data_IF_941135539287
#
_entry.id   IF_941135539287
#
_cell.length_a   1.000
_cell.length_b   1.000
_cell.length_c   1.000
_cell.angle_alpha   90.00
_cell.angle_beta   90.00
_cell.angle_gamma   90.00
#
_symmetry.space_group_name_H-M   'P 1'
#
loop_
_entity.id
_entity.type
_entity.pdbx_description
1 polymer ?
#
# COMPACT_ATOMS: atom_id res chain seq x y z
N UNK A 1 -4.25 -10.06 10.23
CA UNK A 1 -4.14 -10.98 8.95
C UNK A 1 -3.02 -12.10 10.19
N UNK A 2 -2.82 -13.52 10.17
CA UNK A 2 -2.05 -14.14 10.44
C UNK A 2 -0.26 -13.73 10.64
N UNK A 3 0.43 -12.61 11.29
CA UNK A 3 1.36 -12.48 11.52
C UNK A 3 2.51 -14.12 12.04
N UNK A 4 3.36 -14.79 10.80
CA UNK A 4 3.97 -15.68 11.03
C UNK A 4 4.97 -15.29 12.08
N UNK A 5 5.04 -15.16 13.61
CA UNK A 5 5.77 -15.66 14.21
C UNK A 5 5.74 -17.14 14.66
N UNK A 6 6.16 -17.84 14.10
CA UNK A 6 6.70 -19.74 14.76
C UNK A 6 6.77 -20.45 13.58
N UNK A 7 8.39 -20.86 13.69
CA UNK A 7 9.28 -22.20 12.98
C UNK A 7 8.12 -23.39 12.92
N UNK A 8 7.13 -22.99 11.71
CA UNK A 8 6.60 -24.84 12.24
C UNK A 8 7.13 -24.76 10.64
N UNK A 9 8.24 -25.85 11.11
CA UNK A 9 8.86 -26.49 9.97
C UNK A 9 8.02 -27.95 9.09
N UNK A 10 6.61 -27.81 10.02
CA UNK A 10 6.23 -29.65 10.00
C UNK A 10 4.71 -29.07 9.18
N UNK A 11 3.74 -29.88 8.76
CA UNK A 11 2.19 -29.86 8.37
C UNK A 11 1.83 -30.63 8.34
N UNK A 12 0.67 -31.13 8.46
CA UNK A 12 -0.26 -32.49 8.40
C UNK A 12 -0.49 -32.55 6.84
N UNK A 13 -0.20 -33.36 5.94
CA UNK A 13 -0.49 -32.81 4.66
C UNK A 13 -1.57 -33.63 4.66
N UNK A 14 -2.05 -33.80 3.28
CA UNK A 14 -3.47 -34.66 2.87
C UNK A 14 -4.11 -36.09 2.74
N UNK A 15 -2.45 -36.67 3.11
CA UNK A 15 -2.25 -37.73 3.42
C UNK A 15 -2.67 -38.30 4.89
N UNK A 16 -3.17 -37.08 5.59
CA UNK A 16 -2.77 -37.22 7.32
C UNK A 16 -1.38 -37.64 7.74
N UNK A 17 -0.57 -37.49 7.34
CA UNK A 17 1.11 -37.63 7.62
C UNK A 17 1.67 -35.95 7.99
N UNK A 18 2.18 -35.90 8.87
CA UNK A 18 3.16 -34.73 9.21
C UNK A 18 4.28 -34.78 8.37
N UNK A 19 4.56 -33.89 7.45
CA UNK A 19 5.70 -33.77 6.75
C UNK A 19 6.39 -32.58 6.87
N UNK A 20 7.81 -32.55 5.98
CA UNK A 20 8.57 -30.64 6.14
C UNK A 20 7.23 -30.08 5.06
N UNK A 21 7.24 -28.16 5.45
CA UNK A 21 6.88 -27.61 4.88
C UNK A 21 7.20 -27.58 3.03
N UNK A 22 8.54 -28.03 3.30
CA UNK A 22 9.03 -28.59 1.14
C UNK A 22 8.54 -29.45 0.82
N UNK A 23 8.26 -30.72 1.85
CA UNK A 23 7.75 -31.78 1.32
C UNK A 23 5.82 -32.12 1.57
N UNK A 24 5.38 -31.22 2.07
CA UNK A 24 3.77 -31.09 1.95
C UNK A 24 3.34 -30.86 0.37
N UNK A 25 2.53 -31.79 0.28
CA UNK A 25 1.65 -31.42 -1.29
C UNK A 25 1.23 -30.18 -1.42
N UNK A 26 0.36 -29.91 -0.27
CA UNK A 26 -0.73 -28.53 0.33
C UNK A 26 0.07 -28.11 1.40
N UNK A 27 -0.11 -26.53 1.23
CA UNK A 27 0.11 -25.64 2.47
C UNK A 27 -1.05 -25.20 2.81
N UNK A 28 -2.14 -25.15 2.05
CA UNK A 28 -3.35 -24.26 1.93
C UNK A 28 -4.35 -25.05 2.98
N UNK A 29 -4.30 -23.83 3.88
CA UNK A 29 -5.24 -23.75 5.36
C UNK A 29 -4.20 -23.80 5.96
N UNK A 30 -2.59 -23.64 6.20
CA UNK A 30 -1.82 -23.71 7.01
C UNK A 30 -1.20 -22.50 7.02
N UNK A 31 -0.88 -22.07 5.73
CA UNK A 31 -0.78 -20.71 4.96
C UNK A 31 -1.41 -19.61 4.67
N UNK A 32 -1.06 -18.55 4.42
CA UNK A 32 -1.68 -17.57 3.60
C UNK A 32 -0.94 -17.35 2.47
N UNK A 33 -1.08 -16.97 1.51
CA UNK A 33 0.07 -16.42 0.59
C UNK A 33 -0.27 -15.02 0.46
N UNK A 34 0.46 -14.18 0.27
CA UNK A 34 0.57 -12.77 0.88
C UNK A 34 -0.38 -12.06 -0.76
N UNK A 35 -0.64 -11.99 -1.06
CA UNK A 35 -1.94 -10.95 -2.08
C UNK A 35 -1.33 -10.07 -1.94
N UNK A 36 -1.16 -9.68 -3.63
CA UNK A 36 -0.86 -8.04 -3.49
C UNK A 36 -2.03 -7.46 -4.18
N UNK A 37 -3.12 -7.51 -3.54
CA UNK A 37 -4.26 -7.15 -3.39
C UNK A 37 -5.45 -6.77 -4.96
N UNK A 38 -6.54 -6.64 -5.07
CA UNK A 38 -7.81 -7.08 -5.53
C UNK A 38 -7.89 -5.44 -6.06
N UNK A 39 -7.72 -5.00 -7.44
CA UNK A 39 -7.59 -3.77 -7.73
C UNK A 39 -9.19 -3.68 -8.00
N UNK A 40 -9.82 -4.20 -7.95
CA UNK A 40 -11.56 -4.40 -8.33
C UNK A 40 -12.03 -4.48 -9.46
N UNK A 41 -10.97 -4.81 -10.33
CA UNK A 41 -11.32 -5.16 -11.60
C UNK A 41 -10.41 -6.52 -11.93
N UNK A 42 -9.78 -7.12 -11.67
CA UNK A 42 -8.94 -8.11 -12.17
C UNK A 42 -8.33 -8.72 -10.40
N UNK A 43 -8.97 -10.29 -10.27
CA UNK A 43 -8.68 -10.78 -8.94
C UNK A 43 -8.46 -12.44 -9.80
N UNK A 44 -7.88 -13.22 -8.58
CA UNK A 44 -7.72 -14.36 -8.46
C UNK A 44 -8.37 -15.53 -7.37
N UNK A 45 -8.21 -16.31 -7.63
CA UNK A 45 -8.59 -17.44 -6.39
C UNK A 45 -7.41 -18.31 -6.38
N UNK A 46 -6.65 -18.40 -4.93
CA UNK A 46 -5.75 -19.57 -5.07
C UNK A 46 -6.71 -21.28 -4.68
N UNK A 47 -6.34 -22.11 -5.61
CA UNK A 47 -6.73 -22.96 -5.84
C UNK A 47 -6.00 -24.29 -4.65
N UNK A 48 -4.85 -23.89 -4.94
CA UNK A 48 -3.66 -24.89 -4.01
C UNK A 48 -2.50 -23.95 -4.22
N UNK A 49 -1.60 -24.20 -3.33
CA UNK A 49 0.12 -24.18 -3.31
C UNK A 49 1.03 -24.81 -2.43
N UNK A 50 1.88 -25.43 -3.20
CA UNK A 50 3.31 -26.07 -1.63
C UNK A 50 4.48 -24.73 -1.54
N UNK A 51 5.45 -25.67 -1.42
CA UNK A 51 6.29 -24.59 -1.09
C UNK A 51 7.50 -24.28 -2.57
N UNK A 52 7.10 -24.88 -3.61
CA UNK A 52 7.74 -24.45 -4.47
C UNK A 52 6.55 -24.09 -5.61
N UNK A 53 5.23 -24.36 -5.43
CA UNK A 53 4.63 -23.94 -6.70
C UNK A 53 3.03 -23.36 -6.18
N UNK A 54 2.92 -22.64 -7.29
CA UNK A 54 1.27 -22.32 -6.24
C UNK A 54 0.44 -22.09 -7.35
N UNK A 55 -0.99 -22.70 -7.95
CA UNK A 55 -2.22 -22.67 -8.38
C UNK A 55 -2.76 -21.39 -8.37
N UNK A 56 -3.38 -20.73 -9.20
CA UNK A 56 -3.86 -19.45 -9.22
C UNK A 56 -5.36 -19.72 -10.76
N UNK A 57 -6.60 -19.55 -10.04
CA UNK A 57 -7.53 -19.35 -11.06
C UNK A 57 -7.94 -17.62 -11.36
N UNK A 58 -7.63 -16.92 -12.26
CA UNK A 58 -7.38 -15.30 -12.67
C UNK A 58 -9.06 -15.37 -13.25
N UNK A 59 -9.39 -13.77 -13.05
CA UNK A 59 -11.03 -13.77 -13.62
C UNK A 59 -10.42 -11.81 -13.78
N UNK A 60 -11.69 -11.34 -14.25
CA UNK A 60 -12.00 -9.86 -14.44
C UNK A 60 -13.27 -10.01 -13.99
N UNK A 61 -13.47 -8.77 -13.33
CA UNK A 61 -15.10 -7.80 -12.76
C UNK A 61 -15.19 -7.09 -14.03
N UNK A 62 -14.60 -6.53 -14.64
CA UNK A 62 -15.18 -5.64 -15.82
C UNK A 62 -14.99 -5.96 -17.23
N UNK A 63 -15.77 -6.31 -17.85
CA UNK A 63 -16.11 -6.40 -19.13
C UNK A 63 -14.82 -5.40 -20.21
N UNK A 64 -15.04 -4.44 -19.47
CA UNK A 64 -14.03 -3.21 -20.50
C UNK A 64 -12.33 -4.00 -20.40
N UNK A 65 -11.88 -4.76 -19.51
CA UNK A 65 -10.66 -6.06 -19.78
C UNK A 65 -10.48 -6.72 -20.79
N UNK A 66 -11.98 -6.97 -21.54
CA UNK A 66 -12.01 -8.63 -21.77
C UNK A 66 -10.87 -8.17 -22.75
N UNK A 67 -10.57 -9.08 -23.66
CA UNK A 67 -9.61 -8.98 -24.98
C UNK A 67 -8.36 -8.67 -24.92
N UNK A 68 -8.10 -7.95 -23.95
CA UNK A 68 -6.84 -7.46 -23.47
C UNK A 68 -6.09 -8.86 -22.77
N UNK A 69 -4.39 -8.03 -23.25
CA UNK A 69 -3.47 -8.58 -22.64
C UNK A 69 -2.85 -8.50 -21.11
N UNK A 70 -3.49 -9.41 -20.05
CA UNK A 70 -3.30 -8.82 -18.71
C UNK A 70 -2.33 -9.51 -18.20
N UNK A 71 -1.38 -8.30 -17.75
CA UNK A 71 -0.04 -9.14 -17.13
C UNK A 71 -0.64 -9.85 -15.35
N UNK A 72 0.78 -10.82 -15.52
CA UNK A 72 0.71 -11.66 -14.22
C UNK A 72 1.75 -11.55 -13.91
N UNK A 73 2.23 -10.88 -12.59
CA UNK A 73 3.47 -10.31 -11.90
C UNK A 73 3.97 -11.23 -11.32
N UNK A 74 4.95 -11.30 -10.25
CA UNK A 74 5.74 -12.30 -9.29
C UNK A 74 6.45 -11.33 -8.73
N UNK A 75 6.67 -10.53 -7.74
CA UNK A 75 7.57 -9.44 -6.96
C UNK A 75 7.60 -8.71 -8.30
N UNK A 76 6.22 -7.99 -8.57
CA UNK A 76 6.17 -6.49 -9.87
C UNK A 76 6.87 -7.05 -11.41
N UNK A 77 7.33 -7.90 -10.92
CA UNK A 77 8.31 -8.71 -12.51
C UNK A 77 7.35 -9.73 -12.97
N UNK A 78 6.67 -9.17 -14.24
CA UNK A 78 5.61 -9.62 -15.70
C UNK A 78 6.44 -10.95 -15.62
N UNK A 79 5.79 -11.77 -15.37
CA UNK A 79 5.99 -13.54 -16.05
C UNK A 79 5.19 -13.98 -17.12
N UNK A 80 3.93 -14.18 -16.53
CA UNK A 80 3.03 -14.19 -17.89
C UNK A 80 1.60 -13.75 -18.27
N UNK A 81 1.19 -13.38 -19.13
CA UNK A 81 0.21 -12.31 -19.55
C UNK A 81 -0.93 -13.51 -19.98
N UNK A 82 -2.19 -13.14 -19.67
CA UNK A 82 -3.69 -13.88 -20.12
C UNK A 82 -4.66 -12.87 -20.49
N UNK A 83 -5.42 -13.40 -21.53
CA UNK A 83 -6.01 -12.88 -22.30
C UNK A 83 -7.99 -13.47 -21.93
N UNK A 84 -8.55 -12.45 -21.58
CA UNK A 84 -10.12 -13.59 -20.93
C UNK A 84 -11.07 -12.92 -22.26
N UNK A 85 -11.71 -13.81 -22.48
CA UNK A 85 -12.84 -13.53 -23.86
C UNK A 85 -14.25 -13.23 -22.76
N UNK A 86 -14.51 -13.73 -21.57
CA UNK A 86 -15.72 -14.01 -20.71
C UNK A 86 -15.44 -13.58 -19.34
N UNK A 87 -16.61 -12.35 -18.76
CA UNK A 87 -16.34 -12.57 -17.50
C UNK A 87 -16.78 -13.72 -16.56
N UNK A 88 -16.77 -14.87 -17.37
CA UNK A 88 -16.80 -16.50 -16.66
C UNK A 88 -15.75 -17.08 -16.81
N UNK A 89 -14.56 -16.46 -17.77
CA UNK A 89 -13.26 -17.27 -17.51
C UNK A 89 -12.62 -17.48 -16.39
N UNK A 90 -12.68 -18.37 -16.07
CA UNK A 90 -11.29 -18.29 -15.21
C UNK A 90 -10.24 -19.72 -15.22
N UNK A 91 -9.35 -18.77 -15.92
CA UNK A 91 -8.07 -20.16 -16.28
C UNK A 91 -7.67 -20.28 -15.45
N UNK A 92 -6.83 -21.49 -15.11
CA UNK A 92 -6.20 -22.00 -14.06
C UNK A 92 -4.52 -21.57 -14.62
N UNK A 93 -3.80 -20.82 -13.52
CA UNK A 93 -2.29 -20.46 -13.85
C UNK A 93 -1.25 -21.00 -12.72
N UNK A 94 -0.29 -21.84 -13.12
CA UNK A 94 0.55 -22.10 -12.14
C UNK A 94 1.81 -21.28 -12.27
N UNK A 95 2.20 -21.48 -11.16
CA UNK A 95 4.05 -20.75 -11.10
C UNK A 95 4.80 -21.77 -10.17
N UNK A 96 6.33 -21.25 -10.22
CA UNK A 96 6.72 -22.30 -9.89
C UNK A 96 8.19 -21.09 -9.32
N UNK A 97 8.55 -21.34 -8.17
CA UNK A 97 9.44 -20.74 -7.53
C UNK A 97 10.25 -21.54 -6.10
N UNK A 98 11.47 -21.37 -6.26
CA UNK A 98 12.28 -22.04 -5.02
C UNK A 98 11.51 -21.26 -3.93
N UNK A 99 10.69 -20.05 -3.28
CA UNK A 99 10.10 -20.26 -2.35
C UNK A 99 9.08 -19.22 -2.76
N UNK A 100 7.14 -20.29 -3.26
CA UNK A 100 6.53 -19.43 -2.97
C UNK A 100 5.94 -18.45 -1.76
N UNK A 101 6.15 -19.24 -0.38
CA UNK A 101 5.75 -18.12 0.48
C UNK A 101 6.22 -16.68 0.89
N UNK A 102 7.56 -16.45 -0.01
CA UNK A 102 8.08 -14.84 0.19
C UNK A 102 7.70 -14.21 -1.24
N UNK A 103 7.03 -14.70 -2.02
CA UNK A 103 6.65 -14.00 -3.26
C UNK A 103 5.03 -13.55 -3.36
N UNK A 104 4.77 -12.18 -4.18
CA UNK A 104 4.14 -11.67 -3.97
C UNK A 104 3.70 -11.70 -5.15
N UNK A 105 2.69 -11.77 -5.66
CA UNK A 105 1.48 -12.23 -6.49
C UNK A 105 0.56 -11.51 -6.96
N UNK A 106 0.76 -10.23 -8.12
CA UNK A 106 -0.54 -9.90 -8.94
C UNK A 106 -0.91 -10.30 -10.13
N UNK A 107 -2.11 -9.55 -10.19
CA UNK A 107 -3.16 -9.70 -11.66
C UNK A 107 -3.18 -8.43 -12.37
N UNK A 108 -3.38 -7.91 -13.59
CA UNK A 108 -3.60 -6.47 -13.58
C UNK A 108 -2.78 -5.59 -13.95
N UNK A 109 -2.94 -4.79 -14.38
CA UNK A 109 -1.89 -3.63 -15.15
C UNK A 109 -1.11 -3.01 -14.13
N UNK A 110 -1.22 -1.98 -12.91
CA UNK A 110 -0.50 -1.09 -11.89
C UNK A 110 -1.34 -0.85 -10.41
N UNK A 111 -1.45 -1.89 -9.67
CA UNK A 111 -1.26 -1.22 -8.51
C UNK A 111 -1.20 -2.66 -7.55
N UNK A 112 -0.92 -1.74 -6.53
CA UNK A 112 -0.21 -3.23 -5.09
C UNK A 112 -0.82 -2.25 -4.05
N UNK A 113 -1.45 -3.21 -3.22
CA UNK A 113 -1.77 -2.47 -1.97
C UNK A 113 -0.70 -3.49 -0.46
N UNK A 114 -1.01 -2.65 0.31
CA UNK A 114 -0.18 -2.82 1.61
C UNK A 114 -1.41 -2.82 2.32
N UNK A 115 -0.95 -4.01 3.94
CA UNK A 115 -1.85 -3.36 4.66
C UNK A 115 -1.13 -3.32 5.95
N UNK A 116 -1.22 -2.35 6.66
CA UNK A 116 -0.05 -1.85 7.60
C UNK A 116 -0.59 -2.23 9.25
N UNK A 117 -0.35 -3.29 10.03
CA UNK A 117 -1.05 -3.73 11.16
C UNK A 117 0.16 -4.31 12.24
N UNK A 118 1.19 -4.36 11.66
CA UNK A 118 2.25 -5.04 12.19
C UNK A 118 2.66 -4.06 13.83
N UNK A 119 2.64 -4.34 14.83
CA UNK A 119 2.42 -3.09 15.91
C UNK A 119 4.19 -2.59 16.07
N UNK A 120 5.32 -3.26 15.76
CA UNK A 120 6.24 -2.38 16.10
C UNK A 120 6.70 -2.45 14.69
N UNK A 121 6.36 -2.26 13.37
CA UNK A 121 6.83 -2.12 12.12
C UNK A 121 6.24 -1.24 11.75
N UNK A 122 4.68 -0.86 11.26
CA UNK A 122 3.93 -0.59 10.87
C UNK A 122 2.82 -0.12 11.17
N UNK A 123 2.20 -0.25 12.81
CA UNK A 123 1.17 0.67 13.68
C UNK A 123 2.23 0.96 14.43
N UNK A 124 2.69 1.94 14.24
CA UNK A 124 4.12 2.56 15.35
C UNK A 124 3.96 2.72 16.79
N UNK A 125 2.84 3.92 16.97
CA UNK A 125 2.32 4.84 17.85
C UNK A 125 1.02 4.92 18.02
N UNK A 126 0.28 4.54 19.20
CA UNK A 126 -0.95 4.67 19.59
C UNK A 126 -0.82 5.76 20.87
N UNK A 127 -1.75 6.94 21.44
CA UNK A 127 -2.02 7.63 22.34
C UNK A 127 -3.13 8.30 23.00
N UNK A 128 -3.64 8.60 24.19
CA UNK A 128 -4.23 9.16 24.83
C UNK A 128 -3.56 9.87 25.50
N UNK A 129 -3.49 11.27 25.84
CA UNK A 129 -2.83 12.21 26.85
C UNK A 129 -3.67 12.23 28.09
N UNK A 130 -5.01 11.25 28.01
CA UNK A 130 -5.99 11.18 29.66
C UNK A 130 -5.60 9.68 29.83
N UNK A 131 -4.38 8.91 29.53
CA UNK A 131 -4.55 7.60 29.40
C UNK A 131 -5.50 6.93 30.91
N UNK A 132 -6.48 6.06 30.32
CA UNK A 132 -7.15 5.59 31.24
C UNK A 132 -7.83 4.09 30.29
N UNK A 133 -6.90 3.09 30.34
CA UNK A 133 -7.21 2.18 29.71
C UNK A 133 -6.32 0.54 30.23
N UNK A 134 -6.54 -0.33 30.24
CA UNK A 134 -5.50 -1.57 30.35
C UNK A 134 -4.72 -1.68 28.69
N UNK A 135 -3.67 -2.25 29.21
CA UNK A 135 -2.59 -2.28 28.46
C UNK A 135 -2.71 -3.19 26.69
N UNK A 136 -4.05 -2.89 26.36
CA UNK A 136 -4.70 -4.08 25.15
C UNK A 136 -5.99 -2.80 24.82
N UNK A 137 -5.87 -1.72 25.11
CA UNK A 137 -7.37 -0.77 24.21
C UNK A 137 -7.25 0.52 24.59
N UNK A 138 -6.96 0.95 23.51
CA UNK A 138 -7.00 2.13 23.32
C UNK A 138 -8.49 3.11 23.40
N UNK A 139 -8.52 4.00 24.55
CA UNK A 139 -10.02 4.67 24.43
C UNK A 139 -9.75 6.14 24.01
N UNK A 140 -10.40 6.10 23.08
CA UNK A 140 -10.62 7.49 22.48
C UNK A 140 -11.70 8.46 23.06
N UNK A 141 -11.86 9.05 23.44
CA UNK A 141 -13.28 10.42 24.21
C UNK A 141 -13.57 11.13 23.11
N UNK A 142 -14.56 11.15 22.79
CA UNK A 142 -15.27 11.98 22.65
C UNK A 142 -15.59 13.13 23.56
N UNK A 143 -15.04 14.75 23.22
CA UNK A 143 -14.94 15.34 23.17
C UNK A 143 -16.27 16.71 22.92
N UNK A 144 -17.20 17.44 23.96
CA UNK A 144 -18.21 17.94 23.82
C UNK A 144 -17.42 19.68 23.71
N UNK A 145 -15.95 19.69 24.09
CA UNK A 145 -14.71 20.95 24.37
C UNK A 145 -14.10 20.62 23.77
N UNK A 146 -14.00 21.39 22.30
CA UNK A 146 -12.80 21.91 21.62
C UNK A 146 -11.47 21.76 21.97
N UNK A 147 -11.01 22.28 23.10
CA UNK A 147 -9.65 22.22 23.82
C UNK A 147 -9.07 20.48 23.98
N UNK A 148 -9.75 19.62 23.91
CA UNK A 148 -9.16 18.24 24.31
C UNK A 148 -8.09 17.74 23.14
N UNK A 149 -7.16 17.14 23.35
CA UNK A 149 -6.41 17.00 22.84
C UNK A 149 -7.12 15.58 21.67
N UNK A 150 -6.86 15.55 20.34
CA UNK A 150 -7.13 14.25 19.68
C UNK A 150 -6.58 13.14 19.80
N UNK A 151 -6.44 12.27 20.14
CA UNK A 151 -6.08 10.63 20.25
C UNK A 151 -5.01 10.05 19.25
N UNK A 152 -3.83 10.25 18.83
CA UNK A 152 -3.19 10.10 17.51
C UNK A 152 -2.81 8.50 17.03
N UNK A 153 -2.90 8.19 16.19
CA UNK A 153 -2.18 6.74 15.54
C UNK A 153 -0.73 7.41 14.60
N UNK A 154 -0.24 6.19 14.45
CA UNK A 154 0.31 6.39 13.39
C UNK A 154 1.27 5.30 12.35
N UNK A 155 1.49 5.60 11.40
CA UNK A 155 1.85 4.27 10.22
C UNK A 155 3.23 4.69 9.66
N UNK A 156 4.29 3.18 9.68
CA UNK A 156 4.87 3.13 8.60
C UNK A 156 4.78 3.02 7.79
N UNK A 157 5.06 3.91 6.28
CA UNK A 157 4.67 3.99 4.98
C UNK A 157 5.89 3.88 4.26
N UNK A 158 6.84 3.45 4.68
CA UNK A 158 7.89 3.31 4.45
C UNK A 158 8.31 1.85 3.60
N UNK A 159 7.53 0.87 3.48
CA UNK A 159 7.41 -0.20 2.05
C UNK A 159 6.92 0.36 0.89
N UNK A 160 6.17 1.46 0.85
CA UNK A 160 5.83 1.46 -0.77
C UNK A 160 7.18 2.30 -1.45
N UNK A 161 7.33 1.90 -2.46
CA UNK A 161 8.71 1.61 -3.63
C UNK A 161 8.75 3.30 -3.77
N UNK A 162 10.08 4.19 -3.50
CA UNK A 162 9.49 5.62 -4.30
C UNK A 162 9.36 5.79 -5.97
N UNK A 163 8.47 6.86 -5.94
CA UNK A 163 8.15 7.02 -7.57
C UNK A 163 6.17 6.38 -7.64
N UNK A 164 6.11 5.47 -6.63
CA UNK A 164 4.74 5.23 -6.87
C UNK A 164 3.70 6.50 -6.63
N UNK A 165 2.49 5.95 -7.35
CA UNK A 165 1.12 6.97 -6.58
C UNK A 165 0.29 6.63 -5.77
N UNK A 166 -0.04 6.99 -4.46
CA UNK A 166 -0.92 6.28 -3.93
C UNK A 166 -2.76 6.90 -4.86
N UNK A 167 -2.86 5.58 -5.30
CA UNK A 167 -4.57 5.81 -5.87
C UNK A 167 -5.24 5.68 -4.76
N UNK A 168 -5.75 5.12 -3.83
CA UNK A 168 -6.36 4.66 -2.31
C UNK A 168 -5.43 4.98 -1.17
N UNK A 169 -6.24 5.26 0.06
CA UNK A 169 -5.93 4.96 1.14
C UNK A 169 -7.12 4.81 2.33
N UNK A 170 -7.54 3.68 3.26
CA UNK A 170 -7.99 3.48 3.99
C UNK A 170 -7.80 3.50 5.03
N UNK A 171 -8.16 4.03 6.22
CA UNK A 171 -7.59 3.61 7.93
C UNK A 171 -8.96 2.60 7.89
N UNK A 172 -8.59 1.69 8.37
CA UNK A 172 -10.39 0.66 9.45
C UNK A 172 -9.66 0.78 10.91
N UNK A 173 -10.98 1.03 11.74
CA UNK A 173 -11.10 1.03 12.99
C UNK A 173 -11.68 0.09 13.29
N UNK A 174 -11.75 -0.82 14.12
CA UNK A 174 -13.11 -1.52 15.31
C UNK A 174 -13.13 -0.70 16.39
N UNK A 175 -14.44 -0.26 16.78
CA UNK A 175 -14.91 0.77 17.66
C UNK A 175 -16.00 0.15 18.49
N UNK A 176 -16.05 0.22 19.25
CA UNK A 176 -16.88 -0.40 20.32
C UNK A 176 -17.78 0.96 21.26
N UNK A 177 -18.94 1.08 20.85
CA UNK A 177 -19.19 2.17 21.92
C UNK A 177 -19.93 1.03 23.12
N UNK A 178 -19.40 1.27 24.05
CA UNK A 178 -19.83 0.71 24.70
C UNK A 178 -21.12 0.48 26.07
N UNK A 179 -21.81 1.11 24.93
CA UNK A 179 -23.46 1.49 25.22
C UNK A 179 -24.47 0.98 24.66
N UNK A 180 -24.17 0.77 23.14
CA UNK A 180 -25.35 0.31 22.20
C UNK A 180 -25.78 1.39 21.52
N UNK A 181 -25.08 3.32 21.46
CA UNK A 181 -25.42 4.43 21.08
C UNK A 181 -25.04 4.46 19.81
N UNK A 182 -25.50 5.22 18.78
CA UNK A 182 -24.46 6.15 17.82
C UNK A 182 -23.77 7.15 17.89
N UNK A 183 -22.28 6.83 17.12
CA UNK A 183 -21.40 8.19 16.94
C UNK A 183 -21.35 8.25 15.73
N UNK A 184 -19.95 9.33 16.13
CA UNK A 184 -19.17 9.43 14.31
C UNK A 184 -17.75 9.80 14.51
N UNK A 185 -16.93 8.87 13.88
CA UNK A 185 -15.49 9.00 14.25
C UNK A 185 -15.22 10.11 13.19
N UNK A 186 -14.14 10.82 13.68
CA UNK A 186 -13.47 11.80 12.56
C UNK A 186 -11.73 12.00 12.30
N UNK A 187 -12.02 11.56 11.68
CA UNK A 187 -9.95 11.47 11.15
C UNK A 187 -9.73 12.84 10.68
N UNK A 188 -8.17 13.28 10.86
CA UNK A 188 -7.79 14.73 10.73
C UNK A 188 -6.45 14.49 10.53
N UNK A 189 -5.99 15.40 9.67
CA UNK A 189 -4.46 14.90 9.03
C UNK A 189 -3.63 15.83 10.37
N UNK A 190 -2.86 15.00 10.42
CA UNK A 190 -2.00 15.63 11.83
C UNK A 190 -0.16 15.33 11.46
N UNK A 191 0.51 15.74 11.81
CA UNK A 191 1.84 16.09 11.64
C UNK A 191 2.45 15.99 13.14
N UNK A 192 2.43 14.98 14.20
CA UNK A 192 2.52 15.17 15.35
C UNK A 192 4.54 14.96 15.70
N UNK A 193 5.00 15.87 16.60
CA UNK A 193 6.41 15.51 16.85
C UNK A 193 6.23 14.59 18.00
N UNK A 194 6.03 12.76 17.82
CA UNK A 194 5.54 11.93 18.53
C UNK A 194 6.52 11.99 19.67
N UNK A 195 5.68 12.07 20.71
CA UNK A 195 6.76 11.59 22.45
C UNK A 195 5.70 10.87 23.03
N UNK A 196 5.72 9.07 23.23
CA UNK A 196 4.87 8.35 24.12
C UNK A 196 5.38 8.68 25.85
N UNK A 197 6.07 9.07 26.15
CA UNK A 197 6.33 9.58 27.33
C UNK A 197 5.60 10.70 27.81
N UNK A 198 5.32 11.53 27.15
CA UNK A 198 4.53 13.37 27.34
C UNK A 198 3.45 13.78 26.82
N UNK A 199 3.18 12.46 25.77
CA UNK A 199 1.86 12.38 25.36
C UNK A 199 2.04 13.55 23.96
N UNK A 200 0.49 13.45 23.34
CA UNK A 200 0.66 14.37 22.20
C UNK A 200 0.71 16.07 22.41
N UNK A 201 1.88 17.13 22.30
CA UNK A 201 1.45 18.35 22.52
C UNK A 201 0.39 18.90 22.21
N UNK A 202 0.00 19.41 23.29
CA UNK A 202 -1.25 20.46 22.33
C UNK A 202 -1.43 21.78 21.86
N UNK A 203 -0.35 22.16 21.51
CA UNK A 203 0.63 23.14 21.08
C UNK A 203 0.05 22.72 19.43
N UNK A 204 -0.24 21.77 19.27
CA UNK A 204 -0.38 20.98 17.59
C UNK A 204 -1.70 21.76 17.38
N UNK A 205 -1.87 22.28 16.27
CA UNK A 205 -3.15 22.78 15.51
C UNK A 205 -3.55 21.33 14.74
N UNK A 206 -4.90 20.79 15.18
CA UNK A 206 -5.38 19.80 14.04
C UNK A 206 -5.69 20.56 12.93
N UNK A 207 -5.20 19.10 11.46
CA UNK A 207 -4.99 19.59 10.37
C UNK A 207 -6.41 19.55 9.70
N UNK A 208 -6.75 19.63 8.34
CA UNK A 208 -7.96 19.28 7.84
C UNK A 208 -8.79 18.30 8.05
N UNK A 209 -10.02 18.08 8.16
CA UNK A 209 -10.96 17.07 8.33
C UNK A 209 -10.85 15.96 6.77
N UNK A 210 -10.57 14.93 7.55
CA UNK A 210 -10.24 13.77 6.04
C UNK A 210 -11.57 12.84 5.83
N UNK A 211 -12.01 12.44 6.64
CA UNK A 211 -13.49 11.53 6.83
C UNK A 211 -14.26 11.49 8.13
N UNK A 212 -15.65 11.46 7.84
CA UNK A 212 -16.65 11.00 9.01
C UNK A 212 -17.52 9.72 8.78
N UNK A 213 -17.08 8.89 9.96
CA UNK A 213 -17.96 7.59 9.07
C UNK A 213 -19.05 7.45 10.86
N UNK A 214 -20.03 7.20 10.75
CA UNK A 214 -21.43 7.05 11.83
C UNK A 214 -21.64 5.70 11.78
N UNK A 215 -21.43 5.29 13.06
CA UNK A 215 -21.47 3.92 13.44
C UNK A 215 -22.64 3.58 14.12
N UNK A 216 -23.17 2.46 14.08
CA UNK A 216 -24.94 1.90 14.54
C UNK A 216 -24.61 2.13 16.17
N UNK A 217 -23.77 1.77 16.88
CA UNK A 217 -23.43 1.74 18.14
C UNK A 217 -23.42 0.32 18.57
N UNK A 218 -22.99 -1.28 17.83
CA UNK A 218 -22.29 -2.00 18.42
C UNK A 218 -21.32 -2.32 17.69
N UNK A 219 -20.29 -2.96 18.30
CA UNK A 219 -18.56 -3.61 17.53
C UNK A 219 -18.92 -3.52 15.96
N UNK A 220 -18.50 -2.22 15.16
CA UNK A 220 -18.47 -1.94 14.15
C UNK A 220 -16.83 -1.48 13.09
N UNK A 221 -16.74 -2.40 12.04
CA UNK A 221 -15.31 -1.63 11.80
C UNK A 221 -15.68 -0.63 10.93
N UNK A 222 -15.21 0.11 11.47
CA UNK A 222 -15.33 2.05 10.40
C UNK A 222 -14.20 1.89 9.45
N UNK A 223 -14.60 2.53 8.38
CA UNK A 223 -13.88 2.76 7.07
C UNK A 223 -13.54 4.28 6.63
N UNK A 224 -12.10 4.84 6.98
CA UNK A 224 -12.08 5.97 6.34
C UNK A 224 -11.02 6.36 5.59
N UNK A 225 -11.85 7.25 4.44
CA UNK A 225 -10.60 7.90 3.65
C UNK A 225 -9.61 8.72 3.90
N UNK A 226 -8.42 8.06 3.45
CA UNK A 226 -7.31 9.16 4.52
C UNK A 226 -6.77 9.28 2.89
N UNK A 227 -6.43 8.86 1.77
CA UNK A 227 -5.89 8.83 0.87
C UNK A 227 -5.39 10.15 0.15
N UNK A 228 -5.93 10.94 0.18
CA UNK A 228 -5.22 12.62 0.18
C UNK A 228 -4.12 13.13 1.10
N UNK A 229 -4.21 13.00 2.69
CA UNK A 229 -2.90 12.36 3.31
C UNK A 229 -1.99 11.82 3.14
N UNK A 230 -2.49 10.37 2.89
CA UNK A 230 -1.52 9.33 2.53
C UNK A 230 -0.40 10.16 1.47
N UNK A 231 -0.85 10.29 -0.12
CA UNK A 231 -0.18 10.50 -0.74
C UNK A 231 0.07 12.05 -0.70
N UNK A 232 -0.36 13.05 0.21
CA UNK A 232 0.68 14.34 0.23
C UNK A 232 2.15 13.76 1.13
N UNK A 233 2.44 12.99 2.17
CA UNK A 233 3.17 12.56 3.02
C UNK A 233 4.21 12.10 2.26
N UNK A 234 3.40 10.87 1.62
CA UNK A 234 4.06 10.09 0.02
C UNK A 234 4.82 10.86 -0.49
N UNK A 235 4.69 11.80 -0.99
CA UNK A 235 4.63 12.54 -2.15
C UNK A 235 5.89 13.35 -1.39
N UNK A 236 5.67 13.68 -0.45
CA UNK A 236 6.94 14.66 0.25
C UNK A 236 8.28 14.18 0.95
N UNK A 237 7.95 12.56 0.97
CA UNK A 237 9.44 11.87 0.98
C UNK A 237 8.98 10.82 2.51
N UNK A 238 7.69 11.01 2.90
CA UNK A 238 7.76 11.40 4.57
C UNK A 238 7.42 9.60 4.57
N UNK A 239 8.69 9.07 5.91
CA UNK A 239 8.17 7.42 6.02
C UNK A 239 7.27 6.81 6.86
N UNK A 240 6.73 7.85 7.38
CA UNK A 240 5.21 7.55 8.18
C UNK A 240 4.28 8.52 7.73
N UNK A 241 3.17 8.10 8.23
CA UNK A 241 1.47 8.75 9.02
C UNK A 241 1.30 9.10 9.57
N UNK A 242 0.81 10.06 10.33
CA UNK A 242 0.25 10.68 11.11
C UNK A 242 -1.38 10.42 11.12
N UNK A 243 -2.53 10.19 12.10
CA UNK A 243 -4.32 10.76 11.84
C UNK A 243 -4.39 10.83 13.81
N UNK A 244 -5.06 11.97 13.93
CA UNK A 244 -5.83 12.37 14.78
C UNK A 244 -7.12 12.15 14.61
N UNK A 245 -7.89 11.55 15.75
CA UNK A 245 -9.14 10.95 15.65
C UNK A 245 -9.80 11.55 17.17
N UNK A 246 -11.00 12.01 16.41
CA UNK A 246 -11.69 12.60 17.40
C UNK A 246 -13.25 11.61 17.23
N UNK A 247 -14.05 11.81 18.22
CA UNK A 247 -15.36 10.91 18.47
C UNK A 247 -16.29 12.49 18.67
N UNK A 248 -17.48 12.46 17.74
CA UNK A 248 -18.87 13.34 18.16
C UNK A 248 -19.81 12.24 18.90
N UNK A 249 -20.26 12.94 19.80
CA UNK A 249 -21.60 12.04 20.17
C UNK A 249 -22.08 12.54 21.76
N UNK A 250 -23.38 11.92 21.73
CA UNK A 250 -23.84 12.10 23.48
C UNK A 250 -23.42 11.37 24.26
N UNK A 251 -22.03 11.54 24.94
CA UNK A 251 -21.20 10.83 25.81
C UNK A 251 -20.22 9.71 25.04
N UNK A 252 -19.07 8.94 25.74
CA UNK A 252 -17.91 10.19 26.04
C UNK A 252 -16.54 8.88 25.71
N UNK A 253 -16.88 7.85 25.16
CA UNK A 253 -15.44 7.34 25.06
C UNK A 253 -15.89 5.89 23.98
N UNK A 254 -14.97 5.62 22.68
CA UNK A 254 -14.67 4.81 21.74
C UNK A 254 -13.69 4.04 22.71
N UNK A 255 -13.68 2.63 22.77
CA UNK A 255 -12.67 1.92 22.78
C UNK A 255 -12.32 1.25 21.48
N UNK A 256 -10.79 1.28 21.19
CA UNK A 256 -10.12 0.73 20.36
C UNK A 256 -9.32 -0.39 20.59
N UNK A 257 -9.14 -1.14 19.90
CA UNK A 257 -7.75 -2.08 20.53
C UNK A 257 -6.48 -1.65 20.03
N UNK A 258 -5.64 -1.34 21.04
CA UNK A 258 -4.20 -0.82 20.87
C UNK A 258 -3.26 -1.59 20.06
N UNK A 259 -2.14 -1.25 19.46
CA UNK A 259 -0.82 -1.77 19.26
C UNK A 259 -0.74 -2.78 19.95
N UNK A 260 -0.66 -2.77 21.34
CA UNK A 260 -0.30 -3.62 22.02
C UNK A 260 -0.40 -5.25 22.16
N UNK A 261 -2.20 -5.42 21.52
CA UNK A 261 -2.52 -6.74 21.75
C UNK A 261 -2.17 -7.24 20.68
N UNK A 262 -0.94 -7.74 19.98
CA UNK A 262 -0.24 -8.65 19.21
C UNK A 262 -0.48 -9.75 18.65
N UNK A 263 -2.09 -10.45 18.44
CA UNK A 263 -2.87 -11.43 18.30
C UNK A 263 -4.18 -11.03 17.45
N UNK A 264 -4.81 -9.82 17.89
CA UNK A 264 -6.37 -9.16 17.31
C UNK A 264 -6.03 -9.00 15.45
N UNK A 265 -7.40 -9.62 15.22
CA UNK A 265 -7.40 -9.31 14.14
C UNK A 265 -8.23 -8.16 13.50
N UNK A 266 -8.52 -7.75 15.44
CA UNK A 266 -9.49 -6.36 15.16
C UNK A 266 -8.48 -5.03 15.26
N UNK A 267 -7.04 -5.00 15.28
CA UNK A 267 -6.60 -3.41 15.45
C UNK A 267 -6.53 -3.28 14.37
N UNK A 268 -6.52 -1.75 14.72
CA UNK A 268 -6.17 -0.69 13.83
C UNK A 268 -5.71 -0.99 12.57
N UNK A 269 -5.71 -0.84 11.39
CA UNK A 269 -5.02 -1.20 9.94
C UNK A 269 -5.51 0.05 8.61
N UNK A 270 -4.25 0.42 8.51
CA UNK A 270 -3.98 1.43 6.98
C UNK A 270 -3.97 0.59 5.83
N UNK A 271 -4.76 0.46 5.00
CA UNK A 271 -4.50 0.16 3.46
C UNK A 271 -4.38 0.84 2.60
N UNK A 272 -3.39 0.75 2.01
CA UNK A 272 -3.00 1.96 0.78
C UNK A 272 -2.61 1.02 -0.19
N UNK A 273 -3.38 1.61 -1.51
CA UNK A 273 -3.48 1.52 -2.56
C UNK A 273 -2.41 2.16 -3.68
N UNK A 274 -1.10 1.61 -4.08
CA UNK A 274 -0.27 2.28 -5.08
C UNK A 274 0.00 1.78 -6.10
N UNK A 275 -0.29 3.02 -7.21
CA UNK A 275 0.47 2.43 -9.08
C UNK A 275 1.51 2.52 -8.93
N UNK A 276 2.31 1.87 -9.67
CA UNK A 276 3.20 1.75 -10.69
C UNK A 276 3.24 3.28 -11.43
N UNK A 277 3.79 4.58 -11.07
CA UNK A 277 3.50 5.69 -12.49
C UNK A 277 4.63 4.84 -13.54
N UNK A 278 3.99 4.50 -14.65
CA UNK A 278 4.76 3.86 -16.02
C UNK A 278 5.73 5.49 -16.14
N UNK A 279 6.87 5.33 -15.53
CA UNK A 279 8.07 5.71 -16.91
C UNK A 279 8.07 5.89 -17.65
N UNK A 280 7.19 7.05 -18.17
CA UNK A 280 6.94 7.33 -19.90
C UNK A 280 8.16 7.67 -20.02
N UNK A 281 9.04 6.73 -20.68
CA UNK A 281 9.76 7.05 -21.05
C UNK A 281 10.33 8.25 -21.79
N UNK A 282 11.40 8.98 -21.70
CA UNK A 282 12.12 10.01 -22.92
C UNK A 282 12.29 9.48 -23.62
N UNK A 283 11.65 10.00 -24.82
CA UNK A 283 11.94 9.62 -26.31
C UNK A 283 13.41 10.36 -26.48
N UNK A 284 14.60 9.78 -26.27
CA UNK A 284 15.72 10.66 -26.80
C UNK A 284 16.03 10.24 -28.23
N UNK A 285 15.64 11.03 -29.15
CA UNK A 285 16.10 11.35 -30.40
C UNK A 285 17.87 11.79 -30.72
N UNK A 286 18.07 11.52 -31.57
CA UNK A 286 19.78 11.63 -32.05
C UNK A 286 19.71 11.68 -33.52
N UNK A 287 19.39 12.65 -34.42
CA UNK A 287 19.58 12.75 -35.80
C UNK A 287 21.06 13.15 -36.33
N UNK A 288 21.29 12.86 -36.88
CA UNK A 288 22.78 13.35 -37.78
C UNK A 288 22.14 14.25 -39.02
N UNK A 289 23.02 14.76 -39.41
CA UNK A 289 22.43 15.65 -41.09
C UNK A 289 22.68 14.02 -41.56
N UNK A 290 21.18 13.95 -42.72
CA UNK A 290 21.25 12.92 -43.28
C UNK A 290 21.89 12.53 -44.51
N UNK A 291 23.16 12.87 -44.56
CA UNK A 291 24.02 12.92 -45.93
C UNK A 291 25.33 13.06 -45.71
N UNK A 292 25.73 13.16 -44.47
CA UNK A 292 27.00 13.23 -43.96
C UNK A 292 27.96 14.26 -44.31
N UNK A 293 27.09 15.53 -45.22
CA UNK A 293 27.84 16.49 -45.44
C UNK A 293 28.21 17.34 -44.17
N UNK A 294 29.87 17.05 -44.30
CA UNK A 294 30.59 18.53 -43.53
C UNK A 294 30.06 19.38 -43.40
N UNK A 295 29.31 20.69 -42.78
CA UNK A 295 28.79 21.44 -42.52
C UNK A 295 30.39 22.68 -43.70
N UNK A 296 29.68 23.90 -44.41
CA UNK A 296 31.26 24.41 -44.81
C UNK A 296 32.01 24.73 -43.39
N UNK A 297 32.08 24.86 -42.82
CA UNK A 297 32.91 24.98 -41.95
C UNK A 297 33.47 24.37 -40.89
N UNK A 298 33.48 22.45 -41.49
CA UNK A 298 34.23 21.47 -40.95
C UNK A 298 33.56 21.07 -40.09
N UNK A 299 32.38 21.28 -38.98
CA UNK A 299 31.64 21.39 -38.18
C UNK A 299 30.60 20.05 -38.54
N UNK A 300 30.51 19.30 -37.61
CA UNK A 300 29.23 18.14 -37.35
C UNK A 300 28.35 18.61 -36.50
N UNK A 301 27.10 19.11 -36.76
CA UNK A 301 26.00 19.26 -35.73
C UNK A 301 25.44 18.32 -35.54
N UNK A 302 25.10 17.66 -34.32
CA UNK A 302 23.85 16.60 -34.05
C UNK A 302 22.86 17.86 -33.50
N UNK A 303 21.80 16.91 -33.76
CA UNK A 303 20.43 17.61 -33.00
C UNK A 303 20.13 17.20 -32.16
N UNK A 304 20.17 17.03 -30.73
CA UNK A 304 19.35 16.20 -30.02
C UNK A 304 18.06 16.47 -29.46
N UNK A 305 17.09 15.74 -29.35
CA UNK A 305 16.14 16.32 -28.72
C UNK A 305 15.71 15.10 -27.65
N UNK A 306 15.30 15.77 -26.56
CA UNK A 306 14.74 14.58 -25.33
C UNK A 306 13.15 15.50 -24.94
N UNK A 307 12.17 15.15 -25.51
CA UNK A 307 10.76 15.47 -25.54
C UNK A 307 10.14 14.27 -24.22
N UNK A 308 10.18 14.90 -23.21
CA UNK A 308 9.05 14.35 -22.00
C UNK A 308 7.87 14.46 -22.26
N UNK A 309 7.27 13.14 -22.23
CA UNK A 309 5.80 12.75 -22.67
C UNK A 309 5.04 13.22 -21.73
N UNK A 310 5.21 13.85 -20.48
CA UNK A 310 4.42 14.74 -19.57
C UNK A 310 5.24 15.72 -19.03
N UNK A 311 4.75 17.26 -18.79
CA UNK A 311 5.04 18.46 -18.77
C UNK A 311 6.16 18.37 -17.07
N UNK A 312 6.19 17.25 -16.66
CA UNK A 312 6.90 17.01 -15.77
C UNK A 312 8.58 16.79 -15.02
N UNK A 313 8.87 16.44 -16.44
CA UNK A 313 10.03 16.54 -16.46
C UNK A 313 11.13 17.97 -16.55
N UNK A 314 11.64 18.64 -15.58
CA UNK A 314 12.03 20.10 -15.50
C UNK A 314 13.64 19.89 -15.87
N UNK A 315 14.61 18.48 -15.98
CA UNK A 315 16.16 18.98 -15.49
C UNK A 315 15.97 17.39 -16.86
N UNK A 316 16.64 18.05 -18.19
CA UNK A 316 17.42 16.90 -18.69
C UNK A 316 18.71 17.57 -18.85
N UNK A 317 19.53 16.26 -18.34
CA UNK A 317 20.95 16.52 -18.21
C UNK A 317 21.57 15.64 -19.02
N UNK A 318 22.58 16.30 -20.69
CA UNK A 318 22.92 15.45 -21.24
C UNK A 318 24.75 15.10 -21.43
N UNK A 319 24.90 14.18 -21.00
CA UNK A 319 26.44 13.51 -20.99
C UNK A 319 26.67 12.97 -22.42
N UNK A 320 27.78 13.41 -22.91
CA UNK A 320 28.68 13.26 -23.78
C UNK A 320 29.79 12.65 -23.52
N UNK A 321 30.39 11.64 -23.59
CA UNK A 321 31.93 10.79 -23.57
C UNK A 321 32.72 11.35 -24.99
N UNK A 322 33.06 11.92 -25.09
CA UNK A 322 33.55 12.43 -26.34
C UNK A 322 35.18 13.17 -26.04
N UNK A 323 36.15 12.59 -26.48
CA UNK A 323 37.29 13.35 -25.88
C UNK A 323 37.62 14.86 -26.84
N UNK A 324 36.88 15.46 -27.27
CA UNK A 324 37.19 16.36 -28.18
C UNK A 324 36.57 18.06 -27.80
N UNK A 325 36.96 19.39 -28.04
CA UNK A 325 36.36 20.34 -27.32
C UNK A 325 35.14 20.88 -28.36
N UNK A 326 34.31 21.21 -27.90
CA UNK A 326 33.44 21.91 -28.12
C UNK A 326 33.05 23.56 -27.73
N UNK A 327 32.42 24.67 -28.76
CA UNK A 327 32.23 25.64 -28.25
C UNK A 327 30.78 26.12 -28.03
N UNK A 328 30.40 26.52 -27.04
CA UNK A 328 29.44 26.28 -25.59
C UNK A 328 27.95 25.86 -26.53
N UNK A 329 27.57 24.53 -26.03
CA UNK A 329 26.14 24.80 -26.03
C UNK A 329 25.51 26.01 -25.52
N UNK A 330 24.15 26.52 -26.75
CA UNK A 330 23.42 27.54 -25.90
C UNK A 330 22.68 27.14 -25.72
#
# INVERSE_FOLDING_TARGET
SNTIIGRTEWVKDIDGKCKGIREAESLKGYFSIRYLKNDGIHDFEIVDFNYTSIELKVFVRDSKELNKDIPIKVDGIQKKTKRLTSLSDKPTIIFKSDNILASNYSFGSESTTIMLQDPDTETLDDDDPFESGDSTTWTIYGSLNPTRTPSGIKFNISEIPAGNQIDAATLYLLVSSGNGLPLTVQVFEYDIVWNEEDGIDESTTGGALLDTDADSGVDDLINLDVTSWVSSGYTSGDINVSFALNITGTFQSVTVISKEFSTASSRPFLNITFSIIPVIGITTSLTSPGDASVEPDGDITFNCSAVPVLSNVTNITLYHNSSGSFDKIH
#
